data_IF_095141245795
#
_entry.id   IF_095141245795
#
_cell.length_a   1.000
_cell.length_b   1.000
_cell.length_c   1.000
_cell.angle_alpha   90.00
_cell.angle_beta   90.00
_cell.angle_gamma   90.00
#
_symmetry.space_group_name_H-M   'P 1'
#
loop_
_entity.id
_entity.type
_entity.pdbx_description
1 polymer ?
#
# COMPACT_ATOMS: atom_id res chain seq x y z
N UNK A 1 7.52 -10.01 4.09
CA UNK A 1 7.50 -10.36 5.88
C UNK A 1 6.40 -10.10 6.22
N UNK A 2 5.13 -8.47 6.19
CA UNK A 2 4.11 -8.30 6.45
C UNK A 2 3.06 -9.14 6.37
N UNK A 3 2.54 -9.77 5.70
CA UNK A 3 1.39 -10.53 5.18
C UNK A 3 1.47 -11.79 6.01
N UNK A 4 2.23 -12.53 6.31
CA UNK A 4 2.37 -13.76 6.92
C UNK A 4 2.42 -13.83 8.89
N UNK A 5 3.14 -12.45 9.33
CA UNK A 5 2.88 -12.00 10.59
C UNK A 5 1.66 -11.46 11.23
N UNK A 6 0.77 -10.70 10.62
CA UNK A 6 -0.11 -10.02 11.18
C UNK A 6 -1.64 -11.30 11.26
N UNK A 7 -1.81 -12.16 10.22
CA UNK A 7 -2.82 -12.92 10.07
C UNK A 7 -2.40 -14.66 10.23
N UNK A 8 -1.08 -14.82 11.24
CA UNK A 8 -0.56 -16.38 11.43
C UNK A 8 -1.57 -16.84 12.48
N UNK A 9 -2.38 -17.90 12.26
CA UNK A 9 -2.93 -19.22 13.26
C UNK A 9 -2.72 -18.83 14.25
N UNK A 10 -2.84 -18.82 15.62
CA UNK A 10 -2.73 -19.02 16.72
C UNK A 10 -4.04 -19.93 17.14
N UNK A 11 -4.09 -20.94 17.27
CA UNK A 11 -4.66 -21.83 18.04
C UNK A 11 -5.14 -21.82 19.29
N UNK A 12 -5.91 -21.30 20.11
CA UNK A 12 -6.32 -20.64 21.86
C UNK A 12 -7.77 -19.79 21.30
N UNK A 13 -8.71 -20.52 21.57
CA UNK A 13 -9.96 -20.56 22.16
C UNK A 13 -10.45 -18.95 22.07
N UNK A 14 -10.97 -18.05 20.90
CA UNK A 14 -11.45 -16.82 21.26
C UNK A 14 -12.60 -16.93 20.62
N UNK A 15 -13.52 -16.57 21.32
CA UNK A 15 -15.16 -16.34 21.06
C UNK A 15 -14.87 -15.53 19.72
N UNK A 16 -16.17 -15.97 18.88
CA UNK A 16 -16.39 -14.86 17.65
C UNK A 16 -16.90 -13.73 17.64
N UNK A 17 -16.03 -13.04 17.26
CA UNK A 17 -16.14 -11.29 17.61
C UNK A 17 -17.56 -10.75 16.74
N UNK A 18 -18.60 -10.74 17.39
CA UNK A 18 -19.71 -10.67 16.73
C UNK A 18 -19.47 -9.03 15.87
N UNK A 19 -20.32 -9.46 14.93
CA UNK A 19 -19.78 -7.96 13.73
C UNK A 19 -20.77 -6.88 14.35
N UNK A 20 -20.35 -5.86 14.96
CA UNK A 20 -21.49 -4.97 15.37
C UNK A 20 -21.06 -4.06 14.08
N UNK A 21 -23.15 -3.57 13.29
CA UNK A 21 -23.37 -2.84 12.17
C UNK A 21 -22.92 -1.25 12.56
N UNK A 22 -21.34 -1.13 11.69
CA UNK A 22 -21.07 0.49 11.16
C UNK A 22 -21.42 0.48 9.95
N UNK A 23 -22.35 1.68 10.43
CA UNK A 23 -23.00 2.44 9.12
C UNK A 23 -22.42 3.04 8.60
N UNK A 24 -22.01 3.08 7.05
CA UNK A 24 -20.95 4.31 6.42
C UNK A 24 -20.98 5.20 6.66
N UNK A 25 -19.91 5.97 7.04
CA UNK A 25 -19.67 7.50 6.66
C UNK A 25 -20.04 8.44 5.54
N UNK A 26 -21.14 9.01 5.41
CA UNK A 26 -21.46 9.77 3.83
C UNK A 26 -19.81 10.41 3.22
N UNK A 27 -19.92 9.95 2.31
CA UNK A 27 -18.70 10.44 0.83
C UNK A 27 -17.45 11.35 1.08
N UNK A 28 -16.93 9.74 1.31
CA UNK A 28 -15.01 9.59 1.42
C UNK A 28 -14.99 9.43 0.00
N UNK A 29 -15.11 10.52 -0.88
CA UNK A 29 -14.37 10.56 -2.59
C UNK A 29 -13.27 9.37 -2.27
N UNK A 30 -13.08 8.27 -2.93
CA UNK A 30 -11.75 7.54 -2.77
C UNK A 30 -10.78 8.53 -4.18
N UNK A 31 -9.32 8.75 -3.44
CA UNK A 31 -8.25 9.73 -4.25
C UNK A 31 -7.86 8.97 -5.49
N UNK A 32 -8.42 7.98 -6.04
CA UNK A 32 -8.85 7.34 -8.01
C UNK A 32 -9.82 8.32 -8.62
N UNK A 33 -10.96 8.15 -7.77
CA UNK A 33 -11.84 9.44 -7.79
C UNK A 33 -11.57 10.62 -8.06
N UNK A 34 -11.03 11.09 -7.28
CA UNK A 34 -10.29 12.79 -6.54
C UNK A 34 -9.37 13.20 -7.55
N UNK A 35 -8.99 12.09 -8.15
CA UNK A 35 -7.88 12.31 -9.32
C UNK A 35 -8.58 13.06 -10.58
N UNK A 36 -9.68 12.74 -10.77
CA UNK A 36 -10.58 13.52 -12.06
C UNK A 36 -11.43 14.45 -11.72
N UNK A 37 -10.84 15.33 -10.22
CA UNK A 37 -11.45 16.42 -9.66
C UNK A 37 -11.31 17.94 -10.67
N UNK A 38 -12.32 18.51 -10.87
CA UNK A 38 -12.04 19.69 -10.72
C UNK A 38 -11.48 20.69 -9.61
N UNK A 39 -11.00 20.44 -8.44
CA UNK A 39 -10.84 21.26 -7.76
C UNK A 39 -9.30 21.01 -7.61
N UNK A 40 -8.23 21.65 -7.99
CA UNK A 40 -6.84 21.69 -8.17
C UNK A 40 -6.21 21.10 -7.17
N UNK A 41 -6.60 21.09 -5.81
CA UNK A 41 -6.73 20.96 -4.51
C UNK A 41 -6.88 19.83 -3.91
N UNK A 42 -7.96 19.42 -4.04
CA UNK A 42 -8.78 18.20 -4.20
C UNK A 42 -8.07 17.12 -5.04
N UNK A 43 -7.58 17.36 -6.38
CA UNK A 43 -6.98 16.39 -7.35
C UNK A 43 -5.97 16.51 -7.12
N UNK A 44 -5.02 17.51 -6.15
CA UNK A 44 -3.06 17.33 -5.99
C UNK A 44 -3.19 16.47 -4.81
N UNK A 45 -4.06 16.38 -3.96
CA UNK A 45 -4.18 15.57 -2.75
C UNK A 45 -3.97 13.90 -3.27
N UNK A 46 -5.38 13.84 -4.04
CA UNK A 46 -5.38 11.80 -4.46
C UNK A 46 -4.53 12.09 -5.46
N UNK A 47 -4.01 12.79 -6.21
CA UNK A 47 -2.33 12.01 -6.46
C UNK A 47 -1.35 11.94 -5.78
N UNK A 48 -0.91 12.82 -4.99
CA UNK A 48 0.18 12.41 -3.57
C UNK A 48 -0.44 11.35 -3.12
N UNK A 49 -1.75 10.50 -3.03
CA UNK A 49 -1.99 9.32 -2.33
C UNK A 49 -1.30 8.20 -3.35
N UNK A 50 -2.08 8.21 -4.67
CA UNK A 50 -1.49 7.39 -5.27
C UNK A 50 -0.32 7.27 -5.89
N UNK A 51 0.67 8.33 -6.14
CA UNK A 51 2.15 8.47 -5.76
C UNK A 51 2.66 7.80 -4.77
N UNK A 52 2.24 8.01 -3.82
CA UNK A 52 2.79 7.42 -2.30
C UNK A 52 2.61 5.89 -2.36
N UNK A 53 1.15 5.29 -2.84
CA UNK A 53 0.97 3.79 -3.01
C UNK A 53 2.11 3.04 -3.79
N UNK A 54 1.98 3.61 -5.27
CA UNK A 54 2.25 2.89 -6.35
C UNK A 54 3.54 3.39 -6.41
N UNK A 55 4.32 4.06 -6.67
CA UNK A 55 5.63 4.90 -6.89
C UNK A 55 6.92 3.55 -7.00
N UNK A 56 6.91 3.29 -5.83
CA UNK A 56 7.71 2.14 -5.21
C UNK A 56 7.27 0.83 -6.24
N UNK A 57 6.12 0.20 -6.28
CA UNK A 57 6.07 -0.93 -7.06
C UNK A 57 6.20 -0.13 -8.77
N UNK A 58 6.10 0.54 -9.01
CA UNK A 58 6.37 1.02 -10.61
C UNK A 58 7.54 0.67 -10.67
N UNK A 59 8.38 1.59 -9.97
CA UNK A 59 10.28 1.58 -10.45
C UNK A 59 10.53 -0.25 -10.56
N UNK A 60 9.97 -0.95 -9.02
CA UNK A 60 10.60 -2.31 -9.38
C UNK A 60 9.79 -3.01 -10.39
N UNK A 61 9.02 -2.91 -11.04
CA UNK A 61 8.10 -3.14 -11.79
C UNK A 61 8.92 -3.40 -13.21
N UNK A 62 9.20 -2.03 -13.57
CA UNK A 62 10.26 -1.31 -14.53
C UNK A 62 11.13 -2.23 -14.82
N UNK A 63 12.04 -2.49 -13.59
CA UNK A 63 13.56 -2.91 -13.00
C UNK A 63 12.87 -4.79 -13.52
N UNK A 64 11.80 -5.48 -13.17
CA UNK A 64 11.90 -6.83 -13.27
C UNK A 64 11.09 -6.74 -14.71
N UNK A 65 10.07 -6.23 -15.30
CA UNK A 65 9.83 -6.82 -16.38
C UNK A 65 10.20 -6.06 -17.69
N UNK A 66 10.61 -4.98 -17.30
CA UNK A 66 10.83 -4.33 -18.56
C UNK A 66 12.64 -4.06 -18.94
N UNK A 67 13.15 -4.81 -17.19
CA UNK A 67 14.85 -4.67 -17.43
C UNK A 67 15.50 -3.96 -18.07
N UNK A 68 14.85 -2.72 -17.63
CA UNK A 68 15.62 -1.36 -17.52
C UNK A 68 16.29 -1.27 -16.50
N UNK A 69 17.43 -0.45 -17.10
CA UNK A 69 18.49 0.11 -15.56
C UNK A 69 18.19 0.83 -14.41
N UNK A 70 19.03 1.06 -13.98
CA UNK A 70 18.17 2.39 -12.80
C UNK A 70 17.40 3.46 -13.12
N UNK A 71 18.46 4.00 -13.99
CA UNK A 71 18.26 5.83 -14.41
C UNK A 71 16.65 5.62 -15.38
N UNK A 72 17.16 4.69 -16.44
CA UNK A 72 15.97 4.48 -17.18
C UNK A 72 15.05 4.42 -16.29
N UNK A 73 14.55 3.41 -15.66
CA UNK A 73 13.58 3.22 -14.67
C UNK A 73 12.72 4.28 -13.83
N UNK A 74 13.77 5.41 -13.04
CA UNK A 74 13.70 6.37 -12.36
C UNK A 74 13.01 7.40 -13.72
N UNK A 75 13.19 7.81 -14.74
CA UNK A 75 12.99 8.59 -15.63
C UNK A 75 11.64 7.93 -16.03
N UNK A 76 11.65 6.86 -16.46
CA UNK A 76 10.31 6.24 -16.80
C UNK A 76 9.31 6.41 -15.84
N UNK A 77 9.31 6.04 -14.25
CA UNK A 77 8.55 6.06 -13.17
C UNK A 77 8.21 7.56 -13.50
N UNK A 78 8.92 8.77 -13.13
CA UNK A 78 9.17 10.19 -13.08
C UNK A 78 7.99 10.55 -14.28
N UNK A 79 8.02 10.23 -15.67
CA UNK A 79 7.65 10.61 -16.92
C UNK A 79 5.94 9.98 -16.35
N UNK A 80 6.28 8.68 -16.40
CA UNK A 80 5.08 8.13 -16.29
C UNK A 80 3.91 8.83 -15.59
N UNK A 81 4.17 8.90 -14.05
CA UNK A 81 3.39 9.54 -12.77
C UNK A 81 3.32 11.30 -13.48
N UNK A 82 4.02 11.74 -13.87
CA UNK A 82 3.61 13.12 -14.93
C UNK A 82 2.41 12.92 -15.52
N UNK A 83 2.53 11.93 -16.67
CA UNK A 83 1.42 11.73 -17.34
C UNK A 83 0.19 11.27 -16.85
N UNK A 84 0.00 10.61 -15.65
CA UNK A 84 -0.97 10.27 -14.72
C UNK A 84 -1.34 11.69 -14.06
N UNK A 85 -0.86 12.77 -13.85
CA UNK A 85 -0.83 14.05 -13.56
C UNK A 85 -1.85 14.55 -14.46
N UNK A 86 -1.78 14.60 -15.90
CA UNK A 86 -2.46 14.91 -17.17
C UNK A 86 -4.35 14.47 -16.61
N UNK A 87 -4.85 15.11 -15.89
CA UNK A 87 -6.47 14.58 -16.07
C UNK A 87 -7.26 13.75 -16.86
N UNK A 88 -6.92 13.84 -18.03
CA UNK A 88 -7.16 13.05 -19.35
C UNK A 88 -6.89 11.29 -19.16
N UNK A 89 -5.75 11.25 -18.50
CA UNK A 89 -5.29 9.86 -18.08
C UNK A 89 -6.04 8.71 -17.44
N UNK A 90 -6.29 9.63 -15.97
CA UNK A 90 -7.45 9.15 -14.95
C UNK A 90 -8.28 8.95 -15.19
N UNK A 91 -8.95 10.16 -16.29
CA UNK A 91 -10.60 9.77 -16.86
C UNK A 91 -10.62 8.86 -17.37
N UNK A 92 -9.67 8.34 -18.24
CA UNK A 92 -9.68 6.56 -19.23
C UNK A 92 -10.59 5.79 -18.29
N UNK A 93 -9.99 5.45 -17.07
CA UNK A 93 -9.95 4.11 -16.41
C UNK A 93 -11.38 4.60 -16.32
N UNK A 94 -12.29 2.77 -16.18
CA UNK A 94 -13.49 2.98 -15.96
C UNK A 94 -13.90 1.72 -15.06
N UNK A 95 -14.43 2.23 -13.71
CA UNK A 95 -14.09 1.36 -12.23
C UNK A 95 -15.46 -0.16 -12.88
N UNK A 96 -16.01 0.08 -13.60
CA UNK A 96 -16.69 -0.83 -13.94
C UNK A 96 -16.40 -2.08 -14.64
N UNK A 97 -15.25 -1.46 -15.51
CA UNK A 97 -14.24 -1.96 -16.50
C UNK A 97 -13.42 -2.93 -15.94
N UNK A 98 -12.87 -2.60 -14.72
CA UNK A 98 -12.24 -3.53 -13.58
C UNK A 98 -11.28 -2.59 -12.79
N UNK A 99 -10.21 -3.51 -11.93
CA UNK A 99 -9.57 -2.65 -10.92
C UNK A 99 -8.83 -1.90 -11.42
N UNK A 100 -8.52 -0.84 -10.69
CA UNK A 100 -7.45 0.39 -10.63
C UNK A 100 -5.69 -0.16 -10.82
N UNK A 101 -5.81 -1.22 -9.68
CA UNK A 101 -4.42 -1.43 -9.60
C UNK A 101 -3.83 -2.36 -11.13
N UNK A 102 -4.98 -2.99 -11.94
CA UNK A 102 -4.80 -3.93 -13.03
C UNK A 102 -4.17 -3.05 -14.23
N UNK A 103 -5.41 -1.77 -14.42
CA UNK A 103 -5.48 -0.64 -15.17
C UNK A 103 -4.40 0.02 -15.15
N UNK A 104 -4.04 0.47 -14.02
CA UNK A 104 -2.50 1.13 -13.67
C UNK A 104 -1.44 0.32 -14.63
N UNK A 105 -1.21 -1.06 -14.03
CA UNK A 105 -0.17 -1.70 -14.26
C UNK A 105 -0.17 -1.48 -15.89
N UNK A 106 -1.23 -2.24 -16.46
CA UNK A 106 -1.68 -1.82 -18.21
C UNK A 106 -0.79 -0.68 -18.98
N UNK A 107 -1.38 0.37 -18.17
CA UNK A 107 -0.85 1.81 -18.32
C UNK A 107 0.57 1.74 -18.40
N UNK A 108 1.53 1.10 -17.24
CA UNK A 108 2.91 1.51 -17.36
C UNK A 108 3.39 0.78 -18.52
N UNK A 109 2.97 -0.39 -18.93
CA UNK A 109 3.38 -1.11 -20.03
C UNK A 109 3.33 -0.85 -21.35
N UNK A 110 1.65 -0.10 -21.56
CA UNK A 110 1.70 0.85 -22.70
C UNK A 110 2.58 2.09 -22.70
N UNK A 111 2.69 2.73 -21.75
CA UNK A 111 3.12 3.80 -21.45
C UNK A 111 5.09 3.47 -22.09
N UNK A 112 6.03 2.25 -21.60
CA UNK A 112 6.94 1.80 -22.19
C UNK A 112 7.00 1.53 -23.24
N UNK A 113 6.17 0.25 -23.74
CA UNK A 113 6.24 0.13 -25.22
C UNK A 113 6.06 1.14 -26.24
N UNK A 114 5.52 2.25 -25.75
CA UNK A 114 5.41 3.33 -26.45
C UNK A 114 7.09 4.38 -26.52
N UNK A 115 7.52 4.71 -25.13
CA UNK A 115 8.85 5.03 -24.88
C UNK A 115 9.86 4.08 -25.52
N UNK A 116 9.41 2.73 -25.53
CA UNK A 116 10.55 2.45 -26.73
C UNK A 116 10.84 2.44 -28.25
N UNK A 117 9.28 2.69 -28.44
CA UNK A 117 8.98 3.08 -30.25
C UNK A 117 9.47 4.16 -30.46
N UNK A 118 9.55 5.12 -29.72
CA UNK A 118 10.06 6.25 -29.67
C UNK A 118 11.23 7.20 -29.23
N UNK A 119 12.17 5.94 -28.44
CA UNK A 119 13.61 6.15 -28.52
C UNK A 119 14.55 5.92 -30.03
N UNK A 120 13.68 5.40 -30.40
CA UNK A 120 14.02 5.31 -32.47
C UNK A 120 13.86 6.73 -32.81
N UNK A 121 13.31 7.89 -32.59
CA UNK A 121 13.25 9.07 -32.93
C UNK A 121 13.75 9.84 -31.77
N UNK A 122 14.96 10.28 -32.15
CA UNK A 122 15.60 11.24 -31.15
C UNK A 122 14.36 12.50 -29.89
N UNK A 123 14.27 11.95 -28.73
CA UNK A 123 13.69 12.69 -27.82
C UNK A 123 13.72 13.78 -27.57
N UNK A 124 13.66 15.02 -27.39
CA UNK A 124 13.88 15.93 -26.51
C UNK A 124 13.58 16.06 -25.08
N UNK A 125 14.18 16.01 -23.81
CA UNK A 125 13.40 15.80 -22.48
C UNK A 125 12.31 16.69 -22.65
N UNK A 126 11.13 16.02 -21.96
CA UNK A 126 10.03 16.90 -21.29
C UNK A 126 10.15 17.42 -20.31
N UNK A 127 10.12 18.41 -19.88
CA UNK A 127 10.35 19.56 -19.13
C UNK A 127 8.98 19.69 -17.89
N UNK A 128 8.76 18.69 -17.18
CA UNK A 128 8.29 17.91 -15.92
C UNK A 128 9.28 18.62 -15.10
N UNK A 129 9.07 19.05 -14.42
CA UNK A 129 9.86 18.88 -12.84
C UNK A 129 9.87 18.02 -11.96
N UNK A 130 10.53 17.18 -11.35
CA UNK A 130 10.90 16.03 -11.41
C UNK A 130 9.91 15.37 -10.19
N UNK A 131 9.73 15.19 -9.85
CA UNK A 131 8.85 14.17 -8.05
C UNK A 131 10.08 13.97 -7.34
N UNK A 132 9.81 14.35 -5.85
CA UNK A 132 11.43 13.85 -5.14
C UNK A 132 10.91 12.40 -4.86
N UNK A 133 11.80 11.34 -5.27
CA UNK A 133 11.37 10.05 -4.95
C UNK A 133 13.11 9.31 -4.73
N UNK A 134 12.43 8.54 -3.96
CA UNK A 134 13.72 8.01 -3.11
C UNK A 134 14.23 6.53 -3.94
N UNK A 135 14.48 6.51 -5.31
CA UNK A 135 14.76 5.68 -6.62
C UNK A 135 16.40 4.94 -5.79
N UNK A 136 17.10 5.23 -4.98
CA UNK A 136 18.39 4.47 -4.42
C UNK A 136 18.19 3.72 -3.13
N UNK A 137 16.89 4.11 -2.31
CA UNK A 137 16.18 3.06 -1.14
C UNK A 137 15.10 2.17 -1.95
N UNK A 138 14.78 2.30 -2.86
CA UNK A 138 13.74 1.54 -3.69
C UNK A 138 14.73 -0.03 -4.37
N UNK A 139 15.91 0.77 -5.03
CA UNK A 139 16.97 -0.42 -5.56
C UNK A 139 17.73 -1.30 -4.49
N UNK A 140 18.04 -0.86 -3.22
CA UNK A 140 18.53 -1.22 -2.03
C UNK A 140 17.92 -2.58 -1.80
N UNK A 141 16.33 -2.24 -1.44
CA UNK A 141 15.26 -3.09 -1.46
C UNK A 141 15.51 -4.38 -2.32
N UNK A 142 15.44 -3.74 -3.85
CA UNK A 142 14.96 -5.03 -4.88
C UNK A 142 16.17 -6.22 -4.78
N UNK A 143 17.53 -5.41 -4.81
CA UNK A 143 19.04 -6.29 -5.05
C UNK A 143 19.02 -7.53 -4.72
N UNK A 144 18.41 -7.68 -3.58
CA UNK A 144 18.24 -9.22 -2.82
C UNK A 144 17.29 -10.36 -3.22
N UNK A 145 16.48 -9.63 -3.90
CA UNK A 145 15.24 -10.40 -4.75
C UNK A 145 15.44 -10.55 -5.65
N UNK A 146 16.75 -10.33 -6.40
CA UNK A 146 16.81 -10.47 -8.10
C UNK A 146 17.56 -12.30 -7.64
N UNK A 147 17.53 -13.56 -8.43
CA UNK A 147 16.47 -13.28 -10.04
C UNK A 147 15.13 -13.77 -9.63
N UNK A 148 15.07 -14.32 -8.65
CA UNK A 148 13.47 -14.93 -8.17
C UNK A 148 12.16 -14.29 -8.57
N UNK A 149 12.34 -13.05 -7.94
CA UNK A 149 10.89 -12.61 -8.70
C UNK A 149 10.69 -11.96 -10.37
N UNK A 150 12.14 -12.26 -10.95
CA UNK A 150 12.04 -11.73 -12.24
C UNK A 150 10.92 -12.58 -13.23
N UNK A 151 10.57 -14.32 -12.72
CA UNK A 151 9.48 -14.58 -13.43
C UNK A 151 8.17 -14.76 -12.99
N UNK A 152 7.77 -13.66 -12.09
CA UNK A 152 6.43 -13.17 -12.11
C UNK A 152 6.50 -11.39 -11.28
N UNK A 153 6.49 -10.82 -12.37
CA UNK A 153 6.69 -9.24 -12.58
C UNK A 153 5.19 -8.60 -11.56
N UNK A 154 4.49 -9.08 -12.06
CA UNK A 154 2.78 -9.29 -11.87
C UNK A 154 2.49 -9.47 -10.52
N UNK A 155 3.01 -10.59 -9.76
CA UNK A 155 2.83 -11.03 -8.57
C UNK A 155 3.85 -10.01 -7.71
N UNK A 156 4.77 -9.71 -8.26
CA UNK A 156 5.51 -9.24 -7.58
C UNK A 156 5.17 -7.31 -7.28
N UNK A 157 4.89 -6.72 -8.49
CA UNK A 157 3.84 -5.79 -8.11
C UNK A 157 2.93 -5.60 -6.92
N UNK A 158 1.75 -6.50 -7.34
CA UNK A 158 1.04 -7.62 -6.53
C UNK A 158 1.74 -6.35 -4.72
N UNK A 159 2.46 -7.40 -4.19
CA UNK A 159 3.36 -7.98 -3.04
C UNK A 159 3.77 -6.30 -2.49
N UNK A 160 4.35 -5.73 -3.54
CA UNK A 160 4.84 -4.41 -3.01
C UNK A 160 4.59 -3.24 -2.94
N UNK A 161 3.26 -2.99 -3.88
CA UNK A 161 1.96 -2.52 -3.50
C UNK A 161 1.60 -2.97 -2.02
N UNK A 162 1.45 -4.02 -1.49
CA UNK A 162 0.85 -4.53 -0.70
C UNK A 162 1.42 -3.93 0.68
N UNK A 163 2.98 -4.16 0.03
CA UNK A 163 4.06 -3.17 1.24
C UNK A 163 3.50 -1.81 1.30
N UNK A 164 4.15 -1.38 0.66
CA UNK A 164 3.35 0.18 0.51
C UNK A 164 2.53 0.53 0.98
N UNK A 165 1.06 -0.21 1.26
CA UNK A 165 -0.33 0.03 1.98
C UNK A 165 0.29 -0.37 3.31
N UNK A 166 1.04 -0.96 3.58
CA UNK A 166 1.00 -1.37 5.17
C UNK A 166 1.86 -0.84 5.95
N UNK A 167 3.65 -0.14 5.29
CA UNK A 167 4.71 0.56 5.69
C UNK A 167 3.45 1.81 6.19
N UNK A 168 2.60 2.34 4.71
CA UNK A 168 1.75 3.48 5.12
C UNK A 168 1.05 3.59 6.52
N UNK A 169 0.25 2.26 6.18
CA UNK A 169 -0.63 2.10 7.66
C UNK A 169 0.03 2.08 9.20
N UNK A 170 1.17 1.77 8.89
CA UNK A 170 2.03 1.67 10.56
C UNK A 170 2.46 2.87 10.82
N UNK A 171 2.72 3.45 9.54
CA UNK A 171 3.42 4.70 9.80
C UNK A 171 2.20 6.00 10.17
N UNK A 172 1.03 5.93 10.00
CA UNK A 172 0.00 6.37 10.66
C UNK A 172 -0.29 5.64 11.95
N UNK A 173 -0.26 4.96 12.34
CA UNK A 173 -0.58 4.07 13.71
C UNK A 173 0.35 4.73 14.42
N UNK A 174 1.97 4.48 14.20
CA UNK A 174 2.36 5.11 14.89
C UNK A 174 2.13 6.67 15.47
N UNK A 175 2.11 7.42 14.38
CA UNK A 175 1.88 9.12 14.96
C UNK A 175 0.85 9.02 15.63
N UNK A 176 0.07 8.75 15.31
CA UNK A 176 -1.60 8.36 16.25
C UNK A 176 -1.66 8.35 17.58
N UNK A 177 -0.87 7.09 17.88
CA UNK A 177 -0.65 6.54 18.79
C UNK A 177 0.40 7.26 20.15
N UNK A 178 1.40 7.89 19.09
CA UNK A 178 2.26 8.86 19.99
C UNK A 178 2.08 10.01 20.36
N UNK A 179 1.04 10.97 19.62
CA UNK A 179 0.63 12.04 19.45
C UNK A 179 -0.60 11.54 20.23
N UNK A 180 -1.34 10.88 20.54
CA UNK A 180 -2.18 10.72 21.40
C UNK A 180 -1.77 10.11 22.95
N UNK A 181 -0.53 10.69 23.16
CA UNK A 181 -0.22 10.06 24.80
C UNK A 181 -0.13 8.18 24.88
N UNK A 182 -0.50 7.37 23.91
CA UNK A 182 -0.31 5.74 23.99
C UNK A 182 1.13 5.10 23.44
N UNK A 183 2.46 6.05 23.42
CA UNK A 183 3.40 5.45 23.08
C UNK A 183 3.73 4.26 23.52
N UNK A 184 3.12 4.16 24.73
CA UNK A 184 3.20 2.73 25.56
C UNK A 184 2.78 1.45 24.52
N UNK A 185 1.59 1.37 23.77
CA UNK A 185 1.03 0.60 23.04
C UNK A 185 1.86 0.57 21.79
N UNK A 186 2.20 1.86 21.51
CA UNK A 186 3.32 1.60 19.83
C UNK A 186 4.28 0.57 20.33
N UNK A 187 5.33 0.61 21.76
CA UNK A 187 6.10 0.31 21.75
C UNK A 187 5.80 -1.76 21.73
N UNK A 188 4.78 -1.51 22.94
CA UNK A 188 3.94 -3.09 22.72
C UNK A 188 3.79 -3.81 21.63
N UNK A 189 3.21 -3.02 20.56
CA UNK A 189 2.55 -3.39 19.49
C UNK A 189 4.12 -3.65 18.30
N UNK A 190 4.75 -2.31 18.05
CA UNK A 190 6.24 -3.10 17.74
C UNK A 190 7.14 -3.97 18.10
N UNK A 191 6.86 -4.08 19.20
CA UNK A 191 8.15 -5.16 19.83
C UNK A 191 7.36 -6.70 19.35
N UNK A 192 5.83 -6.75 19.47
CA UNK A 192 5.09 -7.83 18.81
C UNK A 192 4.72 -8.57 17.58
N UNK A 193 4.45 -7.57 17.02
CA UNK A 193 4.22 -7.90 15.48
C UNK A 193 4.70 -7.60 14.26
N UNK A 194 6.26 -6.59 14.88
CA UNK A 194 7.08 -5.59 13.77
C UNK A 194 8.82 -6.07 13.80
N UNK A 195 8.78 -6.22 15.31
CA UNK A 195 10.29 -6.46 15.53
C UNK A 195 10.87 -7.85 14.58
N UNK A 196 12.28 -7.88 13.67
CA UNK A 196 12.61 -9.35 13.28
C UNK A 196 12.73 -10.70 14.02
N UNK A 197 12.22 -11.95 13.85
CA UNK A 197 12.32 -12.82 13.92
C UNK A 197 10.69 -13.95 14.72
N UNK A 198 11.11 -15.05 15.83
CA UNK A 198 9.72 -14.98 15.81
C UNK A 198 8.82 -14.09 17.28
N UNK A 199 7.65 -14.35 17.25
CA UNK A 199 6.86 -13.35 18.24
C UNK A 199 7.23 -13.80 19.68
N UNK A 200 7.20 -12.63 19.96
CA UNK A 200 7.69 -12.77 21.88
C UNK A 200 6.23 -13.63 22.30
N UNK A 201 6.19 -13.97 23.42
CA UNK A 201 5.10 -14.43 24.58
C UNK A 201 4.34 -13.33 24.93
N UNK A 202 3.03 -13.28 25.38
CA UNK A 202 2.76 -12.20 26.33
C UNK A 202 3.31 -11.84 27.67
N UNK A 203 3.81 -13.10 27.77
CA UNK A 203 4.46 -13.38 29.20
C UNK A 203 5.77 -12.86 29.11
N UNK A 204 6.68 -12.58 27.94
CA UNK A 204 7.82 -11.90 27.54
C UNK A 204 7.68 -10.66 27.60
N UNK A 205 6.23 -10.24 27.11
CA UNK A 205 5.88 -8.47 26.72
C UNK A 205 5.50 -7.83 28.01
N UNK A 206 5.03 -8.77 28.76
CA UNK A 206 4.77 -8.78 30.18
C UNK A 206 5.57 -8.38 30.91
N UNK A 207 6.53 -9.37 31.20
CA UNK A 207 7.88 -8.87 31.70
C UNK A 207 8.65 -7.47 31.22
N UNK A 208 8.71 -7.51 30.20
CA UNK A 208 9.36 -6.52 29.17
C UNK A 208 9.10 -5.11 29.63
N UNK A 209 7.54 -4.99 29.66
CA UNK A 209 6.69 -3.68 29.73
C UNK A 209 6.67 -3.17 30.73
N UNK A 210 6.53 -4.22 31.99
CA UNK A 210 6.38 -3.89 33.31
C UNK A 210 4.68 -3.86 33.15
N UNK A 211 3.76 -5.11 32.84
CA UNK A 211 2.47 -4.53 32.72
C UNK A 211 1.73 -6.08 32.44
N UNK A 212 0.63 -6.53 32.82
CA UNK A 212 0.14 -7.62 33.18
C UNK A 212 -0.35 -7.99 31.88
N UNK A 213 -0.43 -9.47 31.69
CA UNK A 213 -0.37 -10.30 30.34
C UNK A 213 -2.02 -9.60 29.63
N UNK A 214 -2.93 -9.21 30.70
CA UNK A 214 -4.13 -8.73 30.42
C UNK A 214 -3.88 -7.25 29.34
N UNK A 215 -3.17 -6.56 30.12
CA UNK A 215 -2.92 -5.18 29.48
C UNK A 215 -2.12 -5.15 28.03
N UNK A 216 -1.00 -5.86 28.11
CA UNK A 216 -0.93 -6.41 26.41
C UNK A 216 -1.51 -6.63 25.64
N UNK A 217 -2.05 -7.90 25.80
CA UNK A 217 -3.49 -8.13 25.16
C UNK A 217 -4.55 -6.99 24.97
N UNK A 218 -4.67 -6.23 25.62
CA UNK A 218 -5.80 -5.10 25.42
C UNK A 218 -4.96 -4.62 24.24
N UNK A 219 -3.69 -3.81 24.74
CA UNK A 219 -2.75 -2.86 23.67
C UNK A 219 -2.77 -3.69 22.59
N UNK A 220 -2.32 -4.74 22.38
CA UNK A 220 -2.09 -5.29 20.85
C UNK A 220 -3.48 -5.49 20.61
N UNK A 221 -4.75 -5.69 20.63
CA UNK A 221 -5.98 -5.86 20.12
C UNK A 221 -6.26 -4.37 19.59
N UNK A 222 -6.37 -3.63 20.72
CA UNK A 222 -6.31 -1.78 20.30
C UNK A 222 -5.75 -1.54 19.21
N UNK A 223 -4.26 -2.13 19.16
CA UNK A 223 -3.69 -1.79 18.06
C UNK A 223 -3.88 -2.06 16.43
N UNK A 224 -3.90 -2.95 16.55
CA UNK A 224 -4.64 -4.28 15.62
C UNK A 224 -5.80 -3.95 15.13
N UNK A 225 -6.62 -3.28 15.93
CA UNK A 225 -7.96 -2.63 15.31
C UNK A 225 -7.92 -1.59 14.18
N UNK A 226 -7.19 -0.68 15.50
CA UNK A 226 -6.86 0.68 14.83
C UNK A 226 -6.45 0.47 13.66
N UNK A 227 -5.10 -0.07 13.34
CA UNK A 227 -3.77 -0.37 12.20
C UNK A 227 -4.97 -0.91 11.06
N UNK A 228 -6.02 -2.10 11.24
CA UNK A 228 -7.18 -2.66 10.37
C UNK A 228 -7.60 -1.41 10.20
N UNK A 229 -8.15 -0.49 11.14
CA UNK A 229 -9.06 0.54 10.25
C UNK A 229 -8.83 1.59 9.48
N UNK A 230 -7.02 2.01 9.63
CA UNK A 230 -6.16 2.92 8.89
C UNK A 230 -6.45 2.28 7.70
N UNK A 231 -5.96 1.13 7.47
CA UNK A 231 -5.86 0.07 5.99
C UNK A 231 -7.34 0.30 5.50
N UNK A 232 -7.76 0.08 6.40
CA UNK A 232 -9.32 -0.24 5.19
C UNK A 232 -9.33 1.51 4.31
N UNK A 233 -9.40 2.31 5.49
CA UNK A 233 -9.62 3.75 5.12
C UNK A 233 -8.60 4.24 3.95
N UNK A 234 -7.22 4.07 4.01
CA UNK A 234 -6.11 3.86 2.94
C UNK A 234 -6.56 3.10 1.32
N UNK A 235 -6.45 1.84 1.67
CA UNK A 235 -7.57 0.61 0.54
C UNK A 235 -8.66 1.86 -0.24
N UNK A 236 -9.83 1.93 0.76
CA UNK A 236 -10.67 2.64 0.37
C UNK A 236 -10.55 3.91 -0.56
N UNK A 237 -9.72 4.59 -0.23
CA UNK A 237 -8.94 5.83 -1.09
C UNK A 237 -8.20 5.22 -2.26
N UNK A 238 -7.61 4.26 -2.72
CA UNK A 238 -7.04 3.48 -3.68
C UNK A 238 -7.90 2.63 -4.73
N UNK A 239 -9.34 2.33 -4.57
CA UNK A 239 -10.27 2.09 -4.86
C UNK A 239 -11.18 2.89 -5.35
N UNK A 240 -12.11 2.64 -6.96
CA UNK A 240 -13.18 3.39 -7.31
C UNK A 240 -14.48 2.60 -6.89
N UNK A 241 -14.63 1.66 -6.46
CA UNK A 241 -16.00 1.17 -6.21
C UNK A 241 -16.19 -0.02 -4.57
N UNK A 242 -17.23 0.22 -4.47
CA UNK A 242 -17.59 -0.77 -3.11
C UNK A 242 -17.10 -2.15 -3.22
N UNK A 243 -17.36 -2.74 -4.75
CA UNK A 243 -16.70 -3.83 -4.86
C UNK A 243 -15.47 -4.27 -5.12
N UNK A 244 -14.38 -3.40 -5.63
CA UNK A 244 -13.37 -3.31 -5.82
C UNK A 244 -12.47 -3.32 -4.47
N UNK A 245 -13.00 -2.30 -3.59
CA UNK A 245 -12.60 -2.35 -2.27
C UNK A 245 -12.93 -3.63 -1.31
N UNK A 246 -13.86 -4.43 -1.58
CA UNK A 246 -14.61 -5.76 -0.85
C UNK A 246 -13.40 -6.54 -1.46
N UNK A 247 -13.23 -6.69 -3.09
CA UNK A 247 -12.46 -7.54 -3.17
C UNK A 247 -10.83 -7.86 -2.88
N UNK A 248 -10.53 -6.07 -3.13
CA UNK A 248 -8.75 -6.36 -2.38
C UNK A 248 -8.63 -6.14 -0.52
N UNK A 249 -9.81 -6.07 -0.19
CA UNK A 249 -10.12 -6.18 1.23
C UNK A 249 -10.31 -7.17 1.77
N UNK A 250 -10.57 -8.22 0.73
CA UNK A 250 -10.40 -10.33 1.50
C UNK A 250 -9.50 -10.53 1.45
N UNK A 251 -8.65 -9.92 -0.32
CA UNK A 251 -7.40 -10.07 -0.67
C UNK A 251 -6.37 -10.00 0.32
N UNK A 252 -6.34 -8.79 1.12
CA UNK A 252 -5.39 -8.57 1.80
C UNK A 252 -5.49 -9.09 3.07
N UNK A 253 -6.49 -9.10 3.76
CA UNK A 253 -6.60 -8.89 5.08
C UNK A 253 -7.32 -10.92 4.86
N UNK A 254 -7.74 -11.30 4.24
CA UNK A 254 -8.35 -12.24 4.63
C UNK A 254 -9.78 -12.68 4.46
N UNK A 255 -10.90 -13.34 4.31
CA UNK A 255 -12.41 -13.26 4.63
C UNK A 255 -12.84 -13.36 5.60
N UNK A 256 -13.35 -11.80 5.91
CA UNK A 256 -13.90 -11.52 7.32
C UNK A 256 -15.34 -12.46 7.34
N UNK A 257 -14.93 -13.17 8.26
CA UNK A 257 -15.92 -14.26 8.10
C UNK A 257 -17.48 -14.14 8.17
N UNK A 258 -18.04 -13.94 6.77
CA UNK A 258 -19.10 -14.29 6.42
C UNK A 258 -20.01 -15.50 7.08
N UNK A 259 -20.53 -15.53 8.28
CA UNK A 259 -21.37 -16.82 8.54
C UNK A 259 -22.06 -17.24 7.46
N UNK A 260 -23.15 -18.36 7.42
CA UNK A 260 -24.26 -18.37 6.82
C UNK A 260 -24.96 -18.83 8.34
#
# INVERSE_FOLDING_TARGET
RYRRSIFGRGSGNARPLMVSDDRFPETRVSAVLGARSDDEAARRRAFERIISAYWKPVFKYLRLRWKADHDQAADWTQAFFARILEKDFVQSWDPERGHFRTWLRVGIDGFVSNERKAAGRVKRGGGVAPLSLDFADAERELGPLLPVETLHPERYFEQEWARALFEGGIATLREDLESSGRAQRWRIFEAADLAPGDRPSYRDLATRFDEPETQITNHLSAARRQLRRILSERLRELTGSDDEYAFEAERLFGKTGGGR
#
